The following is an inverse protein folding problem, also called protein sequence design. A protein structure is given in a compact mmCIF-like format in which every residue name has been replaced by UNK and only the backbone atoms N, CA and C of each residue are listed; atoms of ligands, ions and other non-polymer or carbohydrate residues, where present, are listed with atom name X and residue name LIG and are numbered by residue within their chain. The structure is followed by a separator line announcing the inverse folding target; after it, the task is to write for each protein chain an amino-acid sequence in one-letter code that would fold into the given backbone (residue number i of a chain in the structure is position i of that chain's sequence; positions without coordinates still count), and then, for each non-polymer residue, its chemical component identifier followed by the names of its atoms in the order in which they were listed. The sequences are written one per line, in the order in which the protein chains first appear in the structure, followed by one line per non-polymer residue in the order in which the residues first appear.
data_IF_416273018072
#
_entry.id   IF_416273018072
#
_cell.length_a   1.000
_cell.length_b   1.000
_cell.length_c   1.000
_cell.angle_alpha   90.00
_cell.angle_beta   90.00
_cell.angle_gamma   90.00
#
_symmetry.space_group_name_H-M   'P 1'
#
loop_
_entity.id
_entity.type
_entity.pdbx_description
1 polymer ?
#
# COMPACT_ATOMS: atom_id res chain seq x y z
N UNK A 1 45.01 14.96 7.65
CA UNK A 1 43.97 15.43 7.82
C UNK A 1 42.43 14.37 6.93
N UNK A 2 43.11 13.44 5.68
CA UNK A 2 42.13 13.02 4.84
C UNK A 2 41.08 11.61 5.25
N UNK A 3 41.49 10.79 6.41
CA UNK A 3 41.24 9.55 7.10
C UNK A 3 40.07 10.08 7.35
N UNK A 4 39.91 10.79 8.60
CA UNK A 4 38.91 11.07 9.35
C UNK A 4 37.42 11.33 8.50
N UNK A 5 37.09 11.95 7.63
CA UNK A 5 36.78 11.85 6.85
C UNK A 5 35.69 11.16 5.90
N UNK A 6 37.09 9.81 5.46
CA UNK A 6 36.82 8.81 4.23
C UNK A 6 35.79 7.79 5.44
N UNK A 7 36.13 7.79 7.13
CA UNK A 7 35.71 6.79 8.01
C UNK A 7 34.18 7.53 8.33
N UNK A 8 33.99 8.72 8.44
CA UNK A 8 32.75 9.49 8.76
C UNK A 8 32.13 9.22 7.31
N UNK A 9 32.16 9.62 6.46
CA UNK A 9 31.57 9.00 5.20
C UNK A 9 30.88 8.05 4.92
N UNK A 10 31.81 6.70 5.43
CA UNK A 10 31.32 5.56 5.59
C UNK A 10 30.51 5.23 6.70
N UNK A 11 30.55 5.42 7.64
CA UNK A 11 29.99 5.13 8.57
C UNK A 11 28.50 6.04 8.31
N UNK A 12 28.40 7.03 7.87
CA UNK A 12 27.36 7.63 7.30
C UNK A 12 26.18 6.97 6.23
N UNK A 13 27.21 6.35 5.21
CA UNK A 13 26.90 5.71 3.68
C UNK A 13 26.19 4.33 4.78
N UNK A 14 27.00 3.72 5.28
CA UNK A 14 26.41 2.35 6.00
C UNK A 14 24.84 2.47 6.73
N UNK A 15 25.06 3.86 7.87
CA UNK A 15 23.70 4.14 8.35
C UNK A 15 22.64 4.17 7.50
N UNK A 16 22.84 5.28 6.30
CA UNK A 16 21.73 5.45 5.50
C UNK A 16 21.25 4.33 4.77
N UNK A 17 22.20 3.21 4.32
CA UNK A 17 21.88 1.70 4.21
C UNK A 17 20.82 1.00 4.63
N UNK A 18 21.11 1.51 6.16
CA UNK A 18 20.42 0.54 7.17
C UNK A 18 19.05 0.95 6.96
N UNK A 19 19.09 2.59 7.32
CA UNK A 19 17.61 2.81 7.48
C UNK A 19 16.68 2.91 5.99
N UNK A 20 17.10 2.74 4.75
CA UNK A 20 16.75 2.55 3.73
C UNK A 20 16.11 1.05 3.86
N UNK A 21 17.00 0.30 4.03
CA UNK A 21 16.56 -1.23 4.82
C UNK A 21 15.43 -1.47 5.36
N UNK A 22 15.53 -0.47 6.44
CA UNK A 22 14.46 -0.51 7.47
C UNK A 22 13.11 -0.18 6.86
N UNK A 23 13.33 0.88 5.98
CA UNK A 23 11.99 1.36 5.29
C UNK A 23 11.42 0.12 4.51
N UNK A 24 11.93 -0.33 3.75
CA UNK A 24 11.68 -1.43 2.64
C UNK A 24 11.02 -2.42 3.41
N UNK A 25 11.79 -2.78 4.32
CA UNK A 25 11.45 -4.12 5.28
C UNK A 25 9.79 -3.84 6.18
N UNK A 26 9.58 -2.30 6.12
CA UNK A 26 8.51 -2.11 6.94
C UNK A 26 7.15 -1.68 6.21
N UNK A 27 7.55 -1.29 4.97
CA UNK A 27 6.28 -1.34 3.84
C UNK A 27 5.93 -2.72 3.38
N UNK A 28 6.68 -3.26 3.43
CA UNK A 28 6.38 -5.20 3.75
C UNK A 28 5.69 -5.53 4.25
N UNK A 29 6.14 -5.07 5.85
CA UNK A 29 4.95 -5.60 6.55
C UNK A 29 3.75 -5.23 6.30
N UNK A 30 3.68 -3.70 5.89
CA UNK A 30 2.29 -3.29 6.11
C UNK A 30 1.65 -3.73 4.89
N UNK A 31 2.19 -4.09 3.74
CA UNK A 31 1.47 -4.56 2.31
C UNK A 31 1.01 -6.28 3.02
N UNK A 32 2.28 -6.83 3.44
CA UNK A 32 1.61 -8.36 4.22
C UNK A 32 0.62 -8.27 5.44
N UNK A 33 0.08 -7.06 6.08
CA UNK A 33 -0.83 -6.73 6.71
C UNK A 33 -1.95 -6.26 5.63
N UNK A 34 -2.13 -5.81 5.01
CA UNK A 34 -3.42 -5.68 3.99
C UNK A 34 -3.38 -6.73 3.36
N UNK A 35 -2.64 -7.77 2.68
CA UNK A 35 -3.11 -9.05 2.48
C UNK A 35 -3.61 -9.97 3.34
N UNK A 36 -3.07 -9.54 4.86
CA UNK A 36 -4.31 -10.33 6.24
C UNK A 36 -5.34 -9.90 5.66
N UNK A 37 -5.76 -8.65 5.97
CA UNK A 37 -7.16 -7.56 6.18
C UNK A 37 -7.47 -8.09 4.80
N UNK A 38 -7.14 -8.21 3.96
CA UNK A 38 -7.96 -8.51 2.30
C UNK A 38 -8.47 -10.06 2.42
N UNK A 39 -7.85 -11.08 2.79
CA UNK A 39 -8.09 -12.21 3.39
C UNK A 39 -9.05 -12.74 4.48
N UNK A 40 -9.29 -11.69 5.47
CA UNK A 40 -10.20 -11.55 6.22
C UNK A 40 -11.64 -11.07 5.76
N UNK A 41 -11.67 -9.88 4.67
CA UNK A 41 -12.87 -9.22 3.89
C UNK A 41 -13.44 -10.66 2.92
N UNK A 42 -12.78 -11.23 2.44
CA UNK A 42 -12.65 -12.25 1.18
C UNK A 42 -14.38 -13.50 1.16
N UNK A 43 -14.51 -13.52 2.56
CA UNK A 43 -15.49 -14.75 3.29
C UNK A 43 -17.12 -14.02 3.23
N UNK A 44 -16.77 -12.62 2.82
CA UNK A 44 -18.08 -11.50 3.44
C UNK A 44 -18.06 -10.69 2.59
N UNK A 45 -16.92 -10.71 1.08
CA UNK A 45 -17.55 -9.72 0.58
C UNK A 45 -17.49 -10.37 -1.31
N UNK A 46 -18.25 -10.01 -1.97
CA UNK A 46 -18.22 -10.22 -3.79
C UNK A 46 -17.02 -9.41 -4.00
N UNK A 47 -15.82 -9.87 -4.18
CA UNK A 47 -14.58 -9.36 -4.83
C UNK A 47 -14.63 -8.88 -6.40
N UNK A 48 -15.44 -9.70 -7.19
CA UNK A 48 -15.84 -9.17 -8.28
C UNK A 48 -16.19 -8.26 -8.34
N UNK A 49 -17.28 -7.56 -7.76
CA UNK A 49 -18.00 -6.34 -7.60
C UNK A 49 -17.03 -5.18 -7.67
N UNK A 50 -15.47 -5.03 -7.28
CA UNK A 50 -14.66 -4.41 -7.40
C UNK A 50 -13.71 -4.40 -8.19
N UNK A 51 -14.49 -5.33 -9.50
CA UNK A 51 -13.14 -5.74 -10.53
C UNK A 51 -12.68 -4.27 -11.10
N UNK A 52 -13.07 -3.56 -11.01
CA UNK A 52 -12.85 -1.66 -12.08
C UNK A 52 -11.45 -1.12 -10.81
N UNK A 53 -12.19 -1.57 -9.52
CA UNK A 53 -10.65 -1.00 -8.74
C UNK A 53 -9.66 -1.69 -8.96
N UNK A 54 -9.78 -3.09 -9.37
CA UNK A 54 -8.73 -4.03 -8.73
C UNK A 54 -7.78 -3.42 -10.11
N UNK A 55 -8.55 -3.43 -11.51
CA UNK A 55 -8.23 -3.62 -12.52
C UNK A 55 -7.43 -1.95 -12.88
N UNK A 56 -7.18 -0.69 -12.43
CA UNK A 56 -7.26 0.23 -11.93
C UNK A 56 -5.78 -0.02 -10.91
N UNK A 57 -5.43 -0.47 -9.53
CA UNK A 57 -4.42 -0.88 -9.54
C UNK A 57 -3.63 -1.66 -9.70
N UNK A 58 -4.00 -2.62 -10.58
CA UNK A 58 -3.49 -3.80 -11.04
C UNK A 58 -2.05 -3.16 -11.97
N UNK A 59 -2.62 -2.63 -12.54
CA UNK A 59 -1.56 -1.32 -13.79
C UNK A 59 -0.37 -0.83 -12.75
N UNK A 60 -0.16 -0.53 -11.68
CA UNK A 60 0.83 -0.38 -10.94
C UNK A 60 1.82 -1.35 -10.22
N UNK A 61 1.17 -2.90 -10.67
CA UNK A 61 1.44 -4.31 -9.68
C UNK A 61 2.41 -4.82 -10.85
N UNK A 62 3.43 -5.17 -11.09
CA UNK A 62 3.98 -5.38 -12.33
C UNK A 62 4.42 -6.65 -12.32
N UNK A 63 3.78 -7.71 -13.43
CA UNK A 63 3.83 -9.15 -13.45
C UNK A 63 2.71 -10.13 -12.38
N UNK A 64 2.08 -9.62 -11.80
CA UNK A 64 1.59 -10.47 -10.83
C UNK A 64 -0.16 -9.06 -10.34
N UNK A 65 -1.18 -9.70 -9.60
CA UNK A 65 -1.79 -8.69 -9.18
C UNK A 65 -1.95 -8.47 -7.37
N UNK A 66 -2.08 -7.10 -7.35
CA UNK A 66 -2.53 -6.93 -5.96
C UNK A 66 -3.02 -7.79 -4.90
N UNK A 67 -4.03 -8.22 -5.62
CA UNK A 67 -4.47 -9.85 -5.14
C UNK A 67 -3.69 -11.15 -4.34
N UNK A 68 -1.99 -10.95 -5.03
CA UNK A 68 -1.70 -12.11 -4.95
C UNK A 68 -0.37 -11.23 -5.39
N UNK A 69 0.20 -10.53 -4.25
CA UNK A 69 1.79 -9.83 -4.60
C UNK A 69 2.27 -11.11 -4.20
N UNK A 70 3.34 -11.53 -4.97
CA UNK A 70 4.60 -12.48 -4.91
C UNK A 70 5.69 -12.03 -5.02
N UNK A 71 6.35 -10.61 -5.75
CA UNK A 71 7.18 -10.25 -6.01
C UNK A 71 7.91 -9.52 -5.24
N UNK A 72 8.72 -9.24 -4.35
CA UNK A 72 9.68 -8.79 -3.56
C UNK A 72 9.50 -7.02 -4.45
N UNK A 73 9.95 -6.64 -5.19
CA UNK A 73 9.78 -5.35 -6.05
C UNK A 73 7.94 -4.80 -5.80
N UNK A 74 7.38 -5.44 -5.82
CA UNK A 74 5.84 -5.17 -5.49
C UNK A 74 5.97 -5.02 -3.89
N UNK A 75 5.85 -5.86 -2.93
CA UNK A 75 5.61 -5.62 -1.63
C UNK A 75 6.19 -5.01 -0.65
N UNK A 76 8.08 -4.57 -1.05
CA UNK A 76 8.27 -3.08 -0.69
C UNK A 76 8.33 -2.30 -1.99
N UNK A 77 7.31 -2.09 -2.37
CA UNK A 77 6.85 -0.67 -3.18
C UNK A 77 6.04 0.52 -2.39
N UNK A 78 6.40 1.15 -2.27
CA UNK A 78 5.35 2.75 -1.32
C UNK A 78 4.40 2.91 -2.32
N UNK A 79 4.37 2.54 -3.63
CA UNK A 79 2.96 2.95 -4.16
C UNK A 79 2.15 1.96 -4.41
N UNK A 80 2.56 0.74 -4.46
CA UNK A 80 1.78 -0.44 -4.32
C UNK A 80 1.12 -0.34 -2.60
N UNK A 81 1.81 -0.42 -1.73
CA UNK A 81 1.21 -0.55 -0.61
C UNK A 81 0.29 0.65 -0.43
N UNK A 82 0.28 1.86 -0.98
CA UNK A 82 -0.72 2.52 -0.68
C UNK A 82 -1.68 2.59 -1.54
N UNK A 83 -1.89 1.95 -2.85
CA UNK A 83 -2.63 1.59 -3.20
C UNK A 83 -3.76 0.15 -3.20
N UNK A 84 -2.86 -0.88 -2.33
CA UNK A 84 -3.63 -1.71 -1.44
C UNK A 84 -4.38 -1.35 -0.77
N UNK A 85 -3.65 -0.06 0.31
CA UNK A 85 -4.54 0.74 1.11
C UNK A 85 -5.93 1.32 1.21
N UNK A 86 -5.56 2.01 -0.31
CA UNK A 86 -6.50 2.85 -0.92
C UNK A 86 -7.70 1.33 -1.73
N UNK A 87 -7.73 -0.12 -2.28
CA UNK A 87 -8.43 -0.80 -3.12
C UNK A 87 -9.31 -1.55 -1.48
N UNK A 88 -8.30 -1.33 -0.69
CA UNK A 88 -9.65 -2.03 0.88
C UNK A 88 -10.32 -0.86 1.52
N UNK A 89 -9.36 0.70 1.29
CA UNK A 89 -10.62 1.67 1.95
C UNK A 89 -11.72 1.89 0.98
N UNK A 90 -11.71 1.31 -0.40
CA UNK A 90 -12.81 1.63 -1.37
C UNK A 90 -13.85 0.53 -1.22
N UNK A 91 -13.22 -0.88 -0.60
CA UNK A 91 -14.17 -1.83 -0.61
C UNK A 91 -15.45 -1.84 0.86
N UNK A 92 -14.62 -1.66 1.86
CA UNK A 92 -15.40 -1.32 3.07
C UNK A 92 -16.29 -0.09 2.81
N UNK A 93 -15.87 0.97 2.47
CA UNK A 93 -16.35 2.34 2.47
C UNK A 93 -17.89 1.75 1.17
N UNK A 94 -18.29 1.00 0.37
CA UNK A 94 -19.38 0.69 -0.61
C UNK A 94 -19.59 -0.64 0.23
N UNK A 95 -19.37 -1.49 1.14
CA UNK A 95 -20.15 -2.56 2.14
C UNK A 95 -20.69 -1.56 3.12
N UNK A 96 -22.00 -1.80 3.32
CA UNK A 96 -23.31 -0.96 4.12
C UNK A 96 -22.87 -2.05 5.61
N UNK A 97 -22.00 -2.63 5.37
CA UNK A 97 -21.83 -4.28 6.39
C UNK A 97 -21.51 -3.01 8.18
N UNK A 98 -22.15 -3.14 9.14
CA UNK A 98 -21.98 -2.84 10.15
C UNK A 98 -20.45 -3.77 10.69
N UNK A 99 -20.54 -5.06 10.37
CA UNK A 99 -19.82 -5.89 10.47
C UNK A 99 -18.48 -5.96 10.22
N UNK A 100 -17.92 -4.60 9.62
CA UNK A 100 -16.42 -4.70 9.30
C UNK A 100 -15.93 -3.29 10.40
N UNK A 101 -16.58 -3.15 11.59
CA UNK A 101 -16.22 -2.04 12.08
C UNK A 101 -14.49 -2.19 12.38
N UNK A 102 -13.88 -3.80 13.29
CA UNK A 102 -12.74 -3.80 13.41
C UNK A 102 -11.81 -3.90 12.31
N UNK A 103 -12.45 -4.12 10.95
CA UNK A 103 -11.41 -4.09 9.87
C UNK A 103 -11.40 -2.72 9.41
N UNK A 104 -12.25 -1.82 9.51
CA UNK A 104 -12.13 -0.05 9.08
C UNK A 104 -11.09 0.15 10.19
N UNK A 105 -10.84 0.15 11.64
CA UNK A 105 -10.35 0.44 13.05
C UNK A 105 -8.81 -0.16 11.74
N UNK A 106 -8.26 -0.94 11.63
CA UNK A 106 -7.08 -1.78 11.30
C UNK A 106 -6.75 -1.64 10.42
N UNK A 107 -7.45 -0.93 9.17
CA UNK A 107 -7.09 0.10 7.96
C UNK A 107 -6.46 1.14 8.19
N UNK A 108 -7.30 1.89 9.00
CA UNK A 108 -6.98 3.62 9.51
C UNK A 108 -5.63 3.27 10.33
N UNK A 109 -5.46 2.50 10.59
CA UNK A 109 -4.01 2.34 11.47
C UNK A 109 -3.16 1.69 10.48
N UNK A 110 -3.71 1.20 10.04
CA UNK A 110 -2.63 0.83 8.44
C UNK A 110 -2.54 1.83 7.66
N UNK A 111 -2.83 2.74 7.05
CA UNK A 111 -3.16 4.15 6.92
C UNK A 111 -2.06 5.44 7.14
N UNK A 112 -2.84 5.10 8.55
CA UNK A 112 -1.75 6.29 9.89
C UNK A 112 -0.11 5.57 9.76
N UNK A 113 0.11 4.64 9.25
CA UNK A 113 1.71 3.76 9.82
C UNK A 113 2.08 4.33 8.13
N UNK A 114 1.20 4.27 7.20
CA UNK A 114 1.73 4.25 5.69
C UNK A 114 2.15 5.73 5.69
N UNK A 115 1.07 6.94 5.89
CA UNK A 115 1.42 7.92 5.62
C UNK A 115 2.73 8.83 6.52
N UNK A 116 3.17 7.61 7.79
CA UNK A 116 4.37 8.29 8.39
C UNK A 116 5.44 7.78 8.24
N UNK A 117 5.41 6.66 6.73
CA UNK A 117 6.77 6.40 6.19
C UNK A 117 7.51 6.97 5.28
N UNK A 118 6.84 8.22 4.66
CA UNK A 118 7.11 9.30 3.67
C UNK A 118 5.60 10.32 3.80
N UNK A 119 6.42 11.12 3.54
CA UNK A 119 5.70 12.78 3.70
C UNK A 119 4.76 12.72 2.24
N UNK A 120 4.99 11.72 1.02
CA UNK A 120 4.40 11.76 0.03
C UNK A 120 3.22 10.87 -0.22
N UNK A 121 3.83 9.82 0.84
CA UNK A 121 2.26 8.80 0.64
C UNK A 121 1.25 8.91 0.47
N UNK A 122 0.79 9.72 1.45
CA UNK A 122 -0.72 10.87 1.80
C UNK A 122 -1.17 11.94 0.67
N UNK A 123 -0.45 12.70 -0.32
CA UNK A 123 -0.80 12.90 -1.58
C UNK A 123 -0.53 11.78 -2.49
N UNK A 124 0.13 10.86 -3.05
CA UNK A 124 -0.12 9.62 -3.51
C UNK A 124 -1.80 8.83 -2.88
N UNK A 125 -1.81 8.22 -2.27
CA UNK A 125 -3.35 8.31 -1.64
C UNK A 125 -4.42 8.80 -2.35
N UNK A 126 -4.55 10.30 -2.41
CA UNK A 126 -5.78 11.25 -2.47
C UNK A 126 -5.37 11.43 -4.02
N UNK A 127 -4.10 11.60 -4.96
CA UNK A 127 -4.51 11.42 -6.21
C UNK A 127 -4.75 10.25 -6.76
N UNK A 128 -4.56 9.27 -6.28
CA UNK A 128 -4.72 7.70 -6.93
C UNK A 128 -6.53 7.55 -6.51
N UNK A 129 -6.79 8.30 -5.63
CA UNK A 129 -7.85 7.94 -5.54
C UNK A 129 -9.32 8.91 -5.90
N UNK A 130 -9.12 9.67 -6.36
CA UNK A 130 -9.20 10.50 -7.51
C UNK A 130 -9.41 10.17 -8.96
N UNK A 131 -8.28 9.44 -8.90
CA UNK A 131 -8.05 8.73 -10.52
C UNK A 131 -8.70 7.44 -10.74
N UNK A 132 -8.44 6.61 -9.12
CA UNK A 132 -9.08 5.18 -9.28
C UNK A 132 -10.73 5.84 -9.74
N UNK A 133 -11.91 6.35 -8.82
CA UNK A 133 -13.35 6.83 -9.34
C UNK A 133 -12.70 7.39 -10.54
N UNK A 134 -12.58 8.28 -11.50
CA UNK A 134 -12.58 8.89 -12.56
C UNK A 134 -12.11 7.06 -13.65
N UNK A 135 -11.53 6.51 -12.93
CA UNK A 135 -10.99 5.20 -14.22
C UNK A 135 -13.11 4.55 -13.99
N UNK A 136 -12.61 4.19 -12.65
CA UNK A 136 -14.72 3.23 -12.78
C UNK A 136 -15.79 3.75 -13.44
N UNK A 137 -15.70 5.25 -13.31
CA UNK A 137 -16.29 5.98 -14.28
C UNK A 137 -16.37 5.79 -15.15
N UNK A 138 -15.29 6.14 -15.27
CA UNK A 138 -14.59 5.43 -17.58
C UNK A 138 -15.22 4.24 -18.21
N UNK A 139 -15.38 3.22 -16.94
CA UNK A 139 -15.16 2.17 -17.94
C UNK A 139 -16.50 1.09 -17.00
N UNK A 140 -17.38 1.37 -16.10
CA UNK A 140 -18.32 1.36 -15.77
C UNK A 140 -19.23 1.97 -16.75
N UNK A 141 -19.44 2.38 -17.78
CA UNK A 141 -20.34 2.93 -18.60
C UNK A 141 -20.05 2.16 -20.24
#
# INVERSE_FOLDING_TARGET
MSYINKHLARTLEQQHKRSVRGLFLKIEELNAACTQLRKRLEPETDIAVYKYAIDYVNQFVAHTSILNLKFITNTQNLEVLVLHALLLSYILENEDNQSFAYEEKLLKGYLQDTFTLNDHAKTLFINHREKMLTFIQNEGT
#
